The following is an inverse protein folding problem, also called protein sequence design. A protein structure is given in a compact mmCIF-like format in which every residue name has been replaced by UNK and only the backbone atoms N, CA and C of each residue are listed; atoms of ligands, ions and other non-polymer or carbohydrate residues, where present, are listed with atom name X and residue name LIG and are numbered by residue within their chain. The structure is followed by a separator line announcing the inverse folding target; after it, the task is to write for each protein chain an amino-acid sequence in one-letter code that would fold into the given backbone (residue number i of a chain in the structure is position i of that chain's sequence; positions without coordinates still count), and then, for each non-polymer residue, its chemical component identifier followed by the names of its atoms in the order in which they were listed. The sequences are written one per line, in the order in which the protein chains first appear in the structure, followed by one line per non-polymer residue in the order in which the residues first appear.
data_IF_053145599707
#
_entry.id   IF_053145599707
#
_cell.length_a   1.000
_cell.length_b   1.000
_cell.length_c   1.000
_cell.angle_alpha   90.00
_cell.angle_beta   90.00
_cell.angle_gamma   90.00
#
_symmetry.space_group_name_H-M   'P 1'
#
loop_
_entity.id
_entity.type
_entity.pdbx_description
1 polymer ?
#
# COMPACT_ATOMS: atom_id res chain seq x y z
N UNK A 1 -2.66 19.15 13.28
CA UNK A 1 -2.74 18.29 12.03
C UNK A 1 -2.82 16.56 12.65
N UNK A 2 -3.89 16.15 12.32
CA UNK A 2 -4.76 14.71 13.01
C UNK A 2 -4.39 14.23 12.04
N UNK A 3 -3.55 12.52 12.67
CA UNK A 3 -2.83 11.55 11.72
C UNK A 3 -4.10 10.67 11.30
N UNK A 4 -3.72 10.11 10.29
CA UNK A 4 -4.79 8.93 9.81
C UNK A 4 -4.17 7.92 9.09
N UNK A 5 -4.42 7.13 9.79
CA UNK A 5 -3.87 5.38 8.86
C UNK A 5 -5.05 5.10 8.12
N UNK A 6 -4.78 4.92 6.66
CA UNK A 6 -5.28 4.85 5.36
C UNK A 6 -5.20 3.54 5.52
N UNK A 7 -6.05 2.30 5.25
CA UNK A 7 -6.21 0.96 4.89
C UNK A 7 -6.83 0.50 3.51
N UNK A 8 -6.09 0.17 2.48
CA UNK A 8 -6.68 0.05 1.11
C UNK A 8 -6.34 -1.55 0.31
N UNK A 9 -7.00 -2.47 -0.17
CA UNK A 9 -6.44 -3.35 -1.16
C UNK A 9 -5.87 -2.87 -2.51
N UNK A 10 -6.01 -1.82 -3.26
CA UNK A 10 -5.59 -0.72 -3.88
C UNK A 10 -5.60 0.55 -3.84
N UNK A 11 -4.51 1.18 -4.86
CA UNK A 11 -4.63 2.49 -4.55
C UNK A 11 -4.09 2.70 -6.09
N UNK A 12 -4.63 3.80 -7.09
CA UNK A 12 -3.83 4.94 -7.89
C UNK A 12 -2.84 5.76 -7.54
N UNK A 13 -1.73 5.85 -8.56
CA UNK A 13 -1.25 5.12 -9.80
C UNK A 13 -0.78 3.73 -9.61
N UNK A 14 -0.30 2.64 -8.65
CA UNK A 14 0.07 1.64 -8.39
C UNK A 14 -0.22 0.31 -8.29
N UNK A 15 -1.79 -0.15 -8.22
CA UNK A 15 -2.53 -0.99 -8.67
C UNK A 15 -4.50 -0.76 -8.85
N UNK A 16 -4.90 -1.09 -9.67
CA UNK A 16 -6.00 -0.47 -9.53
C UNK A 16 -7.19 -1.44 -10.38
N UNK A 17 -8.22 -1.87 -9.67
CA UNK A 17 -9.29 -3.07 -10.57
C UNK A 17 -10.37 -2.08 -10.59
N UNK A 18 -10.74 -1.13 -9.88
CA UNK A 18 -11.80 -0.41 -9.93
C UNK A 18 -11.33 1.02 -9.30
N UNK A 19 -12.82 2.07 -8.60
CA UNK A 19 -12.96 2.98 -8.52
C UNK A 19 -12.62 3.72 -6.56
N UNK A 20 -12.31 1.96 -5.95
CA UNK A 20 -11.49 2.18 -4.83
C UNK A 20 -10.23 2.66 -4.67
N UNK A 21 -9.37 2.13 -5.93
CA UNK A 21 -7.85 2.75 -6.01
C UNK A 21 -7.65 4.44 -5.99
N UNK A 22 -9.14 5.11 -7.17
CA UNK A 22 -8.62 6.08 -7.37
C UNK A 22 -9.12 6.88 -5.98
N UNK A 23 -9.94 6.65 -5.15
CA UNK A 23 -10.62 7.49 -3.83
C UNK A 23 -8.92 7.28 -3.10
N UNK A 24 -8.82 5.93 -2.78
CA UNK A 24 -7.39 6.02 -1.98
C UNK A 24 -5.77 6.89 -2.40
N UNK A 25 -5.64 6.37 -3.76
CA UNK A 25 -5.15 7.85 -4.36
C UNK A 25 -5.08 8.69 -3.62
N UNK A 26 -6.35 9.50 -4.09
CA UNK A 26 -6.68 11.24 -4.31
C UNK A 26 -7.06 11.44 -2.92
N UNK A 27 -7.66 11.26 -2.00
CA UNK A 27 -7.75 11.65 -0.60
C UNK A 27 -6.84 11.87 0.55
N UNK A 28 -5.76 11.46 0.31
CA UNK A 28 -4.44 11.61 1.34
C UNK A 28 -4.41 13.19 0.61
N UNK A 29 -4.13 13.89 -0.54
CA UNK A 29 -4.41 14.72 -0.98
C UNK A 29 -5.30 15.76 -0.31
N UNK A 30 -6.48 15.44 -1.20
CA UNK A 30 -7.52 16.11 -0.72
C UNK A 30 -7.57 16.59 0.59
N UNK A 31 -7.02 15.91 1.72
CA UNK A 31 -7.60 15.95 3.23
C UNK A 31 -6.53 16.95 3.98
N UNK A 32 -4.93 16.91 3.04
CA UNK A 32 -4.05 17.30 3.54
C UNK A 32 -4.15 19.25 4.13
N UNK A 33 -4.66 20.06 2.72
CA UNK A 33 -5.31 21.39 3.32
C UNK A 33 -5.97 21.89 3.85
N UNK A 34 -7.42 20.75 4.79
CA UNK A 34 -7.75 20.39 6.18
C UNK A 34 -7.06 19.86 6.96
N UNK A 35 -5.68 19.95 7.33
CA UNK A 35 -4.81 19.61 8.49
C UNK A 35 -4.92 17.95 8.74
N UNK A 36 -5.27 17.49 7.88
CA UNK A 36 -5.51 15.56 7.98
C UNK A 36 -3.81 15.20 7.64
N UNK A 37 -3.03 15.11 8.20
CA UNK A 37 -2.24 14.28 7.43
C UNK A 37 -2.25 12.41 7.65
N UNK A 38 -2.38 12.03 6.16
CA UNK A 38 -2.97 10.76 6.13
C UNK A 38 -1.55 9.89 5.31
N UNK A 39 -1.55 8.69 5.77
CA UNK A 39 -0.42 7.56 4.93
C UNK A 39 -1.60 6.32 4.75
N UNK A 40 -1.16 5.68 4.02
CA UNK A 40 -2.06 4.60 3.55
C UNK A 40 -1.45 2.92 3.59
N UNK A 41 -1.53 2.33 4.13
CA UNK A 41 -1.51 0.62 4.24
C UNK A 41 -1.86 -0.08 3.19
N UNK A 42 -1.02 -0.29 2.06
CA UNK A 42 -1.63 -1.21 1.44
C UNK A 42 -0.70 -2.70 0.93
N UNK A 43 -0.76 -3.83 0.43
CA UNK A 43 -0.83 -5.11 0.19
C UNK A 43 0.85 -4.54 -0.91
N UNK A 44 1.95 -5.30 -0.57
CA UNK A 44 3.39 -5.23 -1.38
C UNK A 44 3.04 -6.25 -2.70
N UNK A 45 2.14 -5.64 -3.42
CA UNK A 45 1.92 -6.33 -4.78
C UNK A 45 3.31 -6.38 -5.57
N UNK A 46 3.40 -6.83 -6.85
CA UNK A 46 4.74 -6.53 -7.61
C UNK A 46 4.89 -5.28 -8.08
N UNK A 47 4.01 -4.69 -8.40
CA UNK A 47 3.71 -3.37 -9.17
C UNK A 47 4.11 -2.17 -7.49
N UNK A 48 3.62 -2.24 -6.99
CA UNK A 48 3.63 -1.43 -5.62
C UNK A 48 4.94 -1.50 -5.02
N UNK A 49 5.68 -2.79 -4.90
CA UNK A 49 6.93 -2.79 -4.88
C UNK A 49 7.89 -2.45 -5.33
N UNK A 50 7.83 -2.36 -6.64
CA UNK A 50 8.82 -2.18 -7.20
C UNK A 50 8.63 -0.80 -7.77
N UNK A 51 7.74 -0.10 -7.23
CA UNK A 51 7.76 1.67 -7.50
C UNK A 51 7.84 2.63 -5.95
N UNK A 52 8.36 1.29 -5.14
CA UNK A 52 8.66 2.13 -3.27
C UNK A 52 9.48 2.65 -3.52
N UNK A 53 9.87 3.98 -3.23
CA UNK A 53 11.08 4.76 -3.07
C UNK A 53 11.09 4.81 -1.13
N UNK A 54 12.51 4.72 -1.10
CA UNK A 54 13.28 4.78 0.51
C UNK A 54 11.98 3.77 1.36
N UNK A 55 12.66 2.97 0.92
CA UNK A 55 11.65 1.29 1.38
C UNK A 55 12.55 1.45 3.04
N UNK A 56 11.98 1.76 4.39
CA UNK A 56 12.48 1.82 5.10
C UNK A 56 11.50 0.33 5.81
N UNK A 57 12.35 -0.89 6.52
CA UNK A 57 11.44 -1.11 7.52
C UNK A 57 11.21 -1.16 8.76
N UNK A 58 9.56 -0.79 8.85
CA UNK A 58 9.44 -0.19 10.67
C UNK A 58 8.46 -0.99 11.37
N UNK A 59 8.41 -1.92 10.64
CA UNK A 59 7.30 -3.20 11.25
C UNK A 59 8.10 -4.57 10.83
N UNK A 60 8.14 -5.58 11.43
CA UNK A 60 8.46 -6.78 11.16
C UNK A 60 7.95 -8.21 11.88
N UNK A 61 7.45 -8.77 11.30
CA UNK A 61 6.60 -10.19 11.53
C UNK A 61 7.45 -10.98 11.20
N UNK A 62 7.84 -12.01 11.92
CA UNK A 62 8.48 -13.56 12.35
C UNK A 62 7.30 -14.60 11.10
N UNK A 63 6.30 -14.76 11.77
CA UNK A 63 4.99 -15.34 11.77
C UNK A 63 3.81 -14.32 11.09
N UNK A 64 2.91 -14.50 10.05
CA UNK A 64 1.84 -13.64 9.79
C UNK A 64 1.36 -14.45 9.03
N UNK A 65 0.35 -15.27 9.17
CA UNK A 65 -0.48 -16.16 8.25
C UNK A 65 0.19 -17.30 7.22
N UNK A 66 1.09 -17.57 8.12
CA UNK A 66 2.11 -18.76 7.55
C UNK A 66 3.28 -18.41 7.14
N UNK A 67 3.63 -17.46 7.03
CA UNK A 67 5.15 -17.08 6.59
C UNK A 67 5.56 -15.12 7.19
N UNK A 68 6.68 -15.23 7.27
CA UNK A 68 7.75 -13.67 7.66
C UNK A 68 6.82 -12.57 6.70
N UNK A 69 6.57 -11.63 7.43
CA UNK A 69 6.46 -10.31 7.07
C UNK A 69 6.89 -8.52 7.60
N UNK A 70 6.83 -7.66 6.10
CA UNK A 70 7.69 -6.74 7.06
C UNK A 70 6.72 -5.58 6.93
N UNK A 71 6.15 -4.24 7.41
CA UNK A 71 5.87 -3.16 7.12
C UNK A 71 6.98 -2.33 6.51
N UNK A 72 7.09 -1.80 5.25
CA UNK A 72 7.59 -0.80 5.11
C UNK A 72 7.46 0.72 4.64
N UNK A 73 7.81 1.61 4.93
CA UNK A 73 7.76 2.98 5.07
C UNK A 73 8.10 3.60 3.65
N UNK A 74 7.67 4.33 3.09
CA UNK A 74 8.49 4.47 1.77
C UNK A 74 7.25 5.53 1.04
N UNK A 75 8.12 5.85 0.15
CA UNK A 75 7.25 7.22 -0.74
C UNK A 75 6.49 6.22 -2.49
N UNK A 76 5.48 6.32 -3.00
CA UNK A 76 5.27 5.63 -4.75
C UNK A 76 4.10 6.74 -5.32
N UNK A 77 3.96 7.21 -6.64
CA UNK A 77 3.34 7.82 -7.29
C UNK A 77 2.69 9.25 -6.16
N UNK A 78 3.74 9.96 -5.69
CA UNK A 78 3.90 11.09 -5.09
C UNK A 78 2.47 11.16 -3.70
N UNK A 79 2.49 9.61 -3.06
CA UNK A 79 1.46 9.06 -2.06
C UNK A 79 2.85 8.57 -0.46
N UNK A 80 2.82 8.91 0.63
CA UNK A 80 3.12 8.26 1.77
C UNK A 80 2.53 6.93 2.11
N UNK A 81 3.44 6.38 1.83
CA UNK A 81 2.85 4.77 2.32
C UNK A 81 3.45 4.10 3.20
N UNK A 82 2.61 3.13 3.77
CA UNK A 82 3.06 2.14 4.22
C UNK A 82 2.90 0.59 3.69
N UNK A 83 4.03 -0.31 3.39
CA UNK A 83 3.74 -1.58 2.29
C UNK A 83 3.91 -2.97 3.12
N UNK A 84 2.87 -3.63 2.85
CA UNK A 84 3.15 -4.41 3.89
C UNK A 84 3.65 -5.87 3.09
N UNK A 85 4.79 -6.07 3.17
CA UNK A 85 5.67 -6.93 2.23
C UNK A 85 5.81 -8.49 2.61
N UNK A 86 4.81 -9.18 2.47
CA UNK A 86 4.55 -10.60 2.67
C UNK A 86 4.36 -11.35 1.62
N UNK A 87 5.17 -11.65 0.56
CA UNK A 87 5.22 -12.05 -0.86
C UNK A 87 4.47 -13.38 -0.68
N UNK A 88 4.02 -14.12 0.44
CA UNK A 88 3.78 -15.34 0.24
C UNK A 88 2.30 -14.89 -0.02
N UNK A 89 2.05 -13.97 0.60
CA UNK A 89 0.36 -13.41 0.49
C UNK A 89 0.30 -12.95 -0.71
N UNK A 90 0.91 -12.23 -1.18
CA UNK A 90 0.51 -10.83 -2.06
C UNK A 90 1.93 -10.99 -3.73
N UNK A 91 2.81 -11.94 -3.48
CA UNK A 91 3.76 -11.84 -4.53
C UNK A 91 3.31 -12.76 -5.64
N UNK A 92 1.93 -12.04 -6.69
CA UNK A 92 1.40 -13.06 -7.57
C UNK A 92 1.04 -12.02 -9.15
N UNK A 93 1.47 -12.65 -9.90
CA UNK A 93 1.50 -11.78 -11.17
C UNK A 93 -0.30 -11.68 -11.51
N UNK A 94 -0.57 -10.43 -12.49
CA UNK A 94 -2.03 -10.14 -12.84
C UNK A 94 -2.71 -9.47 -11.89
N UNK A 95 -4.40 -9.54 -11.69
CA UNK A 95 -5.14 -9.08 -11.21
C UNK A 95 -5.01 -9.08 -9.53
N UNK A 96 -4.55 -8.20 -8.59
CA UNK A 96 -4.94 -8.57 -6.83
C UNK A 96 -6.50 -9.29 -6.67
N UNK A 97 -6.92 -9.77 -7.18
CA UNK A 97 -7.95 -10.71 -6.59
C UNK A 97 -8.51 -11.91 -7.63
N UNK A 98 -8.53 -12.19 -8.74
CA UNK A 98 -8.63 -12.99 -10.04
C UNK A 98 -7.32 -14.19 -9.84
N UNK A 99 -7.34 -15.59 -9.76
CA UNK A 99 -6.72 -15.84 -10.64
C UNK A 99 -6.06 -15.86 -11.76
N UNK A 100 -4.57 -16.75 -11.95
CA UNK A 100 -4.20 -16.94 -13.42
C UNK A 100 -5.32 -17.29 -14.74
N UNK A 101 -6.19 -17.13 -15.10
CA UNK A 101 -6.78 -17.65 -15.88
C UNK A 101 -6.01 -17.18 -17.29
#
# INVERSE_FOLDING_TARGET
MIPVLGVASEIYPLIKTGGLADVAGALPGALKPLGVGMRTLVPGYPAVRAALQGAEPVLTYDELFGGSARVLAGKAGGLDLFVLDAPHLFDRPGNPYLGPD
#
